data_IF_703339757364
#
_entry.id   IF_703339757364
#
_cell.length_a   1.000
_cell.length_b   1.000
_cell.length_c   1.000
_cell.angle_alpha   90.00
_cell.angle_beta   90.00
_cell.angle_gamma   90.00
#
_symmetry.space_group_name_H-M   'P 1'
#
loop_
_entity.id
_entity.type
_entity.pdbx_description
1 polymer ?
#
# COMPACT_ATOMS: atom_id res chain seq x y z
N UNK A 1 20.52 2.11 16.04
CA UNK A 1 19.60 1.73 16.91
C UNK A 1 19.47 -0.12 16.89
N UNK A 2 18.87 -1.08 17.54
CA UNK A 2 18.16 -1.91 17.61
C UNK A 2 16.91 -2.08 17.69
N UNK A 3 15.95 -2.31 16.30
CA UNK A 3 14.78 -2.28 15.73
C UNK A 3 14.13 -3.74 16.07
N UNK A 4 12.62 -3.73 16.54
CA UNK A 4 12.39 -5.09 16.19
C UNK A 4 11.58 -4.55 15.05
N UNK A 5 11.40 -5.11 14.28
CA UNK A 5 10.46 -5.13 13.05
C UNK A 5 9.85 -6.70 12.91
N UNK A 6 8.24 -6.25 13.31
CA UNK A 6 7.32 -7.38 12.86
C UNK A 6 6.43 -7.45 11.67
N UNK A 7 6.47 -8.50 11.19
CA UNK A 7 5.37 -8.48 10.04
C UNK A 7 4.45 -9.52 10.26
N UNK A 8 2.89 -9.79 8.97
CA UNK A 8 2.04 -10.68 9.68
C UNK A 8 2.27 -11.74 8.55
N UNK A 9 3.37 -11.45 7.57
CA UNK A 9 3.40 -12.37 6.05
C UNK A 9 4.77 -11.74 5.81
N UNK A 10 5.33 -12.98 4.93
CA UNK A 10 7.06 -12.64 4.44
C UNK A 10 6.47 -11.46 3.53
N UNK A 11 7.54 -9.92 3.39
CA UNK A 11 7.47 -9.16 2.15
C UNK A 11 8.05 -9.42 0.70
N UNK A 12 7.69 -10.50 1.14
CA UNK A 12 8.53 -10.82 -0.59
C UNK A 12 8.59 -11.93 -1.84
N UNK A 13 8.01 -11.99 -2.74
CA UNK A 13 8.42 -11.47 -3.35
C UNK A 13 7.62 -9.89 -3.65
N UNK A 14 8.10 -8.85 -4.31
CA UNK A 14 7.71 -7.67 -4.90
C UNK A 14 6.16 -7.82 -5.61
N UNK A 15 5.82 -9.06 -5.95
CA UNK A 15 4.76 -9.10 -6.70
C UNK A 15 3.27 -8.28 -5.90
N UNK A 16 2.89 -7.92 -5.24
CA UNK A 16 2.36 -7.05 -4.66
C UNK A 16 2.47 -5.52 -4.02
N UNK A 17 1.63 -4.62 -3.90
CA UNK A 17 1.93 -3.67 -3.35
C UNK A 17 2.16 -3.28 -1.86
N UNK A 18 1.68 -4.49 -1.09
CA UNK A 18 1.98 -4.22 0.50
C UNK A 18 3.22 -4.90 0.69
N UNK A 19 3.68 -6.17 0.01
CA UNK A 19 4.93 -6.42 -0.47
C UNK A 19 6.14 -5.80 -0.62
N UNK A 20 5.40 -5.02 -1.36
CA UNK A 20 6.65 -3.59 -2.23
C UNK A 20 6.60 -2.78 -1.18
N UNK A 21 5.59 -2.04 0.04
CA UNK A 21 5.76 -1.31 0.83
C UNK A 21 6.53 -2.12 1.47
N UNK A 22 6.32 -2.90 2.38
CA UNK A 22 7.14 -3.12 3.81
C UNK A 22 8.45 -3.95 3.51
N UNK A 23 8.61 -4.08 2.33
CA UNK A 23 10.44 -4.18 1.89
C UNK A 23 10.88 -3.34 1.93
N UNK A 24 10.15 -2.24 0.68
CA UNK A 24 10.85 -1.18 0.81
C UNK A 24 11.15 -0.50 2.03
N UNK A 25 10.19 -0.70 3.12
CA UNK A 25 10.70 0.47 4.42
C UNK A 25 11.80 -0.36 4.92
N UNK A 26 11.16 -1.86 5.09
CA UNK A 26 12.31 -2.83 5.79
C UNK A 26 13.87 -2.87 5.45
N UNK A 27 13.62 -2.55 4.37
CA UNK A 27 15.30 -2.39 4.16
C UNK A 27 15.89 -1.09 4.27
N UNK A 28 15.25 0.13 3.98
CA UNK A 28 15.25 0.83 4.39
C UNK A 28 15.61 1.34 5.98
N UNK A 29 15.24 0.21 7.00
CA UNK A 29 15.21 0.16 8.54
C UNK A 29 16.56 -0.73 8.70
N UNK A 30 17.14 -1.68 7.82
CA UNK A 30 18.34 -2.12 7.38
C UNK A 30 19.49 -1.33 7.06
N UNK A 31 19.17 -0.53 6.41
CA UNK A 31 20.14 0.44 5.37
C UNK A 31 21.06 1.23 6.59
N UNK A 32 20.27 1.94 7.84
CA UNK A 32 20.63 2.74 8.94
C UNK A 32 21.18 1.80 9.91
N UNK A 33 19.95 0.84 10.55
CA UNK A 33 19.69 0.13 11.85
C UNK A 33 19.89 -1.35 12.06
N UNK A 34 20.32 -1.53 12.97
CA UNK A 34 20.45 -2.93 13.47
C UNK A 34 18.85 -3.53 13.57
N UNK A 35 18.34 -4.84 12.59
CA UNK A 35 17.00 -5.07 12.87
C UNK A 35 17.05 -6.56 13.14
N UNK A 36 16.23 -6.66 13.98
CA UNK A 36 15.95 -8.09 14.24
C UNK A 36 14.11 -8.49 13.76
N UNK A 37 14.23 -9.36 12.64
CA UNK A 37 13.05 -9.37 12.06
C UNK A 37 12.27 -10.54 12.58
N UNK A 38 10.73 -10.05 12.69
CA UNK A 38 9.93 -11.45 13.05
C UNK A 38 8.86 -11.35 11.80
N UNK A 39 8.38 -12.68 11.64
CA UNK A 39 7.38 -12.80 10.46
C UNK A 39 6.57 -14.20 10.29
N UNK A 40 5.17 -13.99 10.85
CA UNK A 40 4.63 -14.81 10.27
C UNK A 40 4.90 -15.79 9.09
N UNK A 41 4.71 -17.14 9.01
CA UNK A 41 4.79 -17.89 7.79
C UNK A 41 3.14 -18.74 7.39
N UNK A 42 2.47 -18.65 6.50
CA UNK A 42 1.42 -19.10 6.09
C UNK A 42 1.47 -20.50 5.37
N UNK A 43 3.07 -20.81 4.47
CA UNK A 43 3.30 -21.70 3.62
C UNK A 43 4.31 -22.66 3.85
N UNK A 44 4.99 -23.91 3.14
CA UNK A 44 6.12 -24.05 3.05
C UNK A 44 7.07 -23.09 1.71
N UNK A 45 6.12 -22.90 1.07
CA UNK A 45 6.96 -21.87 -0.21
C UNK A 45 6.33 -20.48 0.50
N UNK A 46 6.07 -19.46 1.49
CA UNK A 46 6.58 -18.81 1.76
C UNK A 46 7.65 -18.87 2.98
N UNK A 47 7.75 -20.34 3.52
CA UNK A 47 9.12 -20.29 4.19
C UNK A 47 10.25 -20.05 3.45
N UNK A 48 10.15 -20.80 1.96
CA UNK A 48 11.14 -20.51 1.26
C UNK A 48 11.32 -18.92 1.17
N UNK A 49 10.62 -17.86 0.62
CA UNK A 49 10.56 -16.85 0.15
C UNK A 49 11.37 -16.42 1.49
N UNK A 50 11.01 -16.49 2.53
CA UNK A 50 11.63 -15.68 3.98
C UNK A 50 13.41 -16.63 3.52
N UNK A 51 13.66 -17.67 3.41
CA UNK A 51 15.14 -17.55 3.37
C UNK A 51 15.39 -16.66 2.52
N UNK A 52 15.17 -16.32 1.02
CA UNK A 52 15.29 -15.60 0.32
C UNK A 52 15.53 -13.81 0.49
N UNK A 53 14.27 -13.96 1.50
CA UNK A 53 14.88 -12.12 2.08
C UNK A 53 15.56 -12.23 2.63
N UNK A 54 15.72 -13.33 3.74
CA UNK A 54 17.12 -13.15 4.54
C UNK A 54 18.68 -12.95 3.82
N UNK A 55 18.70 -13.51 2.96
CA UNK A 55 20.00 -13.14 2.11
C UNK A 55 19.65 -12.07 1.33
N UNK A 56 18.81 -11.13 1.30
CA UNK A 56 19.24 -10.14 0.59
C UNK A 56 19.07 -8.60 1.67
N UNK A 57 18.76 -9.30 3.06
CA UNK A 57 19.02 -7.80 3.99
C UNK A 57 19.58 -8.41 4.91
N UNK A 58 20.58 -7.31 5.40
CA UNK A 58 21.73 -7.44 6.91
C UNK A 58 20.72 -7.92 8.21
N UNK A 59 19.86 -8.52 8.57
CA UNK A 59 19.32 -8.70 9.94
C UNK A 59 20.24 -9.39 10.94
N UNK A 60 20.22 -8.66 11.75
CA UNK A 60 21.08 -9.79 12.88
C UNK A 60 20.15 -10.65 13.30
N UNK A 61 19.06 -10.44 13.48
CA UNK A 61 18.28 -12.03 13.94
C UNK A 61 17.13 -11.90 12.97
N UNK A 62 17.09 -13.43 12.53
CA UNK A 62 15.69 -13.30 11.55
C UNK A 62 14.90 -14.87 11.95
N UNK A 63 13.76 -14.49 12.81
CA UNK A 63 12.78 -15.48 13.03
C UNK A 63 11.43 -15.33 12.47
N UNK A 64 10.91 -16.47 11.74
CA UNK A 64 9.77 -17.11 11.52
C UNK A 64 9.15 -18.08 12.11
N UNK A 65 7.50 -17.64 12.68
CA UNK A 65 6.86 -18.38 12.95
C UNK A 65 5.80 -19.22 12.12
N UNK A 66 5.65 -20.37 12.44
CA UNK A 66 3.66 -20.55 11.56
C UNK A 66 2.84 -20.68 11.92
N UNK A 67 1.95 -20.16 11.10
CA UNK A 67 0.78 -19.49 11.24
C UNK A 67 -0.62 -20.63 10.61
N UNK A 68 -1.52 -21.27 11.70
CA UNK A 68 -2.62 -21.34 10.75
C UNK A 68 -3.94 -20.74 11.14
N UNK A 69 -4.34 -19.67 10.15
CA UNK A 69 -5.43 -18.49 10.21
C UNK A 69 -7.07 -19.53 10.68
N UNK A 70 -7.32 -19.22 11.79
CA UNK A 70 -8.86 -19.69 12.50
C UNK A 70 -9.90 -19.56 11.60
N UNK A 71 -10.53 -20.73 11.49
CA UNK A 71 -12.14 -20.26 11.21
C UNK A 71 -12.56 -19.28 11.52
N UNK A 72 -13.56 -18.49 10.83
CA UNK A 72 -14.20 -17.39 10.75
C UNK A 72 -15.66 -17.77 12.01
N UNK A 73 -15.79 -17.04 13.24
CA UNK A 73 -16.48 -17.42 14.64
C UNK A 73 -18.07 -17.07 13.80
N UNK A 74 -19.13 -17.63 14.42
CA UNK A 74 -20.41 -17.50 14.27
C UNK A 74 -20.40 -16.23 15.61
N UNK A 75 -21.77 -15.05 15.18
CA UNK A 75 -21.84 -13.85 15.78
C UNK A 75 -22.74 -14.79 17.25
N UNK A 76 -23.25 -16.01 17.30
CA UNK A 76 -23.83 -16.42 18.46
C UNK A 76 -22.33 -16.77 19.71
N UNK A 77 -21.28 -17.24 19.19
CA UNK A 77 -20.08 -18.63 19.77
C UNK A 77 -19.15 -16.96 20.24
N UNK A 78 -18.89 -15.75 19.82
CA UNK A 78 -18.37 -14.77 19.71
C UNK A 78 -18.43 -13.55 20.72
N UNK A 79 -20.00 -13.49 21.08
CA UNK A 79 -20.94 -12.26 21.07
C UNK A 79 -20.26 -11.60 22.86
N UNK A 80 -19.84 -12.37 23.55
CA UNK A 80 -18.89 -12.00 24.64
C UNK A 80 -17.75 -11.97 24.66
N UNK A 81 -16.96 -12.32 23.69
CA UNK A 81 -16.00 -12.03 23.71
C UNK A 81 -15.01 -10.80 22.92
N UNK A 82 -14.61 -9.65 23.60
CA UNK A 82 -14.04 -8.74 23.47
C UNK A 82 -13.30 -8.49 22.32
N UNK A 83 -12.38 -9.23 21.75
CA UNK A 83 -11.63 -9.47 20.52
C UNK A 83 -12.24 -9.68 19.45
N UNK A 84 -12.20 -8.28 18.88
CA UNK A 84 -12.67 -8.76 17.13
C UNK A 84 -12.33 -10.08 16.48
N UNK A 85 -13.41 -10.36 15.64
CA UNK A 85 -12.98 -11.99 14.72
C UNK A 85 -11.81 -11.86 14.05
N UNK A 86 -11.95 -10.20 13.29
CA UNK A 86 -10.51 -10.32 12.57
C UNK A 86 -9.74 -10.42 13.11
N UNK A 87 -8.97 -9.84 14.56
CA UNK A 87 -7.86 -10.17 15.60
C UNK A 87 -7.72 -11.89 16.32
N UNK A 88 -9.08 -12.31 16.32
CA UNK A 88 -9.55 -13.57 16.25
C UNK A 88 -8.79 -14.67 15.43
N UNK A 89 -8.89 -13.88 14.19
CA UNK A 89 -8.70 -15.22 12.74
C UNK A 89 -7.10 -15.56 13.07
N UNK A 90 -6.57 -14.25 13.79
CA UNK A 90 -4.70 -14.66 13.24
C UNK A 90 -3.90 -15.14 14.74
N UNK A 91 -5.11 -15.02 15.94
CA UNK A 91 -4.40 -15.15 17.29
C UNK A 91 -3.87 -16.90 17.46
N UNK A 92 -2.43 -17.02 17.72
CA UNK A 92 -1.84 -18.20 18.24
C UNK A 92 -1.40 -17.83 19.70
N UNK A 93 -1.01 -18.88 20.59
CA UNK A 93 -0.48 -18.62 21.59
C UNK A 93 0.98 -18.71 21.36
N UNK A 94 1.30 -19.99 20.53
CA UNK A 94 2.73 -19.68 20.29
C UNK A 94 3.27 -18.82 19.97
N UNK A 95 3.08 -17.72 18.50
CA UNK A 95 3.47 -16.83 18.17
C UNK A 95 3.58 -15.86 19.47
N UNK A 96 2.85 -15.30 20.65
CA UNK A 96 2.69 -14.76 21.87
C UNK A 96 3.81 -15.50 22.58
N UNK A 97 3.92 -16.56 23.05
CA UNK A 97 5.12 -16.80 23.12
C UNK A 97 7.14 -16.37 22.75
N UNK A 98 6.73 -16.98 21.63
CA UNK A 98 7.69 -16.84 20.89
C UNK A 98 8.10 -15.36 20.78
N UNK A 99 7.28 -14.35 20.25
CA UNK A 99 7.65 -12.66 20.83
C UNK A 99 8.31 -12.54 22.16
N UNK A 100 7.47 -13.33 23.21
CA UNK A 100 7.87 -12.37 24.43
C UNK A 100 9.04 -13.15 24.33
N UNK A 101 9.43 -14.20 24.30
CA UNK A 101 10.77 -14.93 24.73
C UNK A 101 11.88 -13.77 23.62
N UNK A 102 11.72 -13.30 22.38
CA UNK A 102 12.13 -13.07 21.78
C UNK A 102 12.35 -10.98 22.43
N UNK A 103 11.26 -10.68 22.87
CA UNK A 103 11.54 -9.42 23.73
C UNK A 103 11.97 -9.65 25.20
N UNK A 104 12.48 -10.53 25.89
CA UNK A 104 12.70 -10.99 26.99
C UNK A 104 14.37 -11.08 26.48
N UNK A 105 14.74 -11.30 25.56
CA UNK A 105 16.25 -12.20 24.89
C UNK A 105 17.05 -10.99 24.71
N UNK A 106 16.45 -9.83 24.55
CA UNK A 106 17.17 -8.83 23.56
C UNK A 106 16.48 -7.12 23.92
N UNK A 107 17.24 -6.27 23.75
CA UNK A 107 16.77 -5.06 24.10
C UNK A 107 16.72 -4.26 23.21
N UNK A 108 15.49 -3.95 22.77
CA UNK A 108 15.07 -2.83 21.36
C UNK A 108 15.24 -1.27 21.90
N UNK A 109 15.40 -0.64 20.98
CA UNK A 109 15.42 0.71 20.75
C UNK A 109 14.17 1.24 20.62
N UNK A 110 13.27 0.33 19.41
CA UNK A 110 11.86 0.48 19.01
C UNK A 110 11.22 -0.84 18.61
N UNK A 111 10.28 -1.06 18.60
CA UNK A 111 9.50 -1.74 17.81
C UNK A 111 9.16 -1.08 16.75
N UNK A 112 8.57 -1.85 15.61
CA UNK A 112 8.01 -1.62 14.15
C UNK A 112 7.09 -2.79 14.13
N UNK A 113 5.68 -2.57 14.07
CA UNK A 113 5.01 -3.59 14.24
C UNK A 113 3.96 -3.19 12.86
N UNK A 114 3.61 -3.75 12.03
CA UNK A 114 3.16 -3.77 10.73
C UNK A 114 1.74 -4.84 11.19
N UNK A 115 0.41 -4.31 10.28
CA UNK A 115 -0.94 -4.26 10.74
C UNK A 115 -1.98 -4.66 12.22
N UNK A 116 -2.61 -4.36 12.25
CA UNK A 116 -3.45 -4.50 13.55
C UNK A 116 -3.27 -6.23 14.07
N UNK A 117 -3.34 -6.78 13.11
CA UNK A 117 -3.12 -8.70 13.50
C UNK A 117 -1.83 -8.65 13.89
N UNK A 118 -0.54 -8.37 13.76
CA UNK A 118 0.57 -8.16 15.13
C UNK A 118 0.33 -7.45 16.55
N UNK A 119 -0.15 -6.22 16.21
CA UNK A 119 -0.55 -5.58 17.46
C UNK A 119 -1.10 -6.52 18.64
N UNK A 120 -1.93 -7.51 18.50
CA UNK A 120 -2.45 -8.08 19.31
C UNK A 120 -1.45 -8.76 20.07
N UNK A 121 -0.54 -9.34 19.92
CA UNK A 121 0.90 -10.33 20.87
C UNK A 121 1.35 -9.16 21.85
N UNK A 122 0.98 -7.81 21.82
CA UNK A 122 1.65 -6.98 22.42
C UNK A 122 1.10 -6.59 23.62
N UNK A 123 -0.47 -7.04 23.99
CA UNK A 123 -1.73 -6.46 24.64
C UNK A 123 -0.93 -6.89 26.25
N UNK A 124 -0.21 -8.04 26.08
CA UNK A 124 0.38 -8.35 27.55
C UNK A 124 1.78 -8.10 28.19
N UNK A 125 2.50 -7.46 27.22
CA UNK A 125 3.99 -7.45 26.78
C UNK A 125 4.38 -5.76 27.29
N UNK A 126 4.88 -5.47 28.63
CA UNK A 126 5.41 -4.08 29.23
C UNK A 126 7.15 -4.19 28.14
N UNK A 127 6.73 -3.26 27.28
CA UNK A 127 7.80 -2.89 26.14
C UNK A 127 8.21 -1.35 26.92
N UNK A 128 9.62 -1.78 27.33
CA UNK A 128 10.00 -0.30 27.82
C UNK A 128 10.84 0.40 26.62
N UNK A 129 10.43 0.48 25.29
CA UNK A 129 10.87 0.80 24.06
C UNK A 129 9.10 1.60 23.44
N UNK A 130 9.61 2.39 22.81
CA UNK A 130 8.51 3.18 22.07
C UNK A 130 7.78 2.24 20.94
N UNK A 131 6.69 1.72 21.04
CA UNK A 131 5.74 1.06 19.84
C UNK A 131 5.03 1.58 18.91
N UNK A 132 5.57 1.65 17.19
CA UNK A 132 4.77 1.75 16.01
C UNK A 132 4.03 1.22 15.70
N UNK A 133 2.71 0.87 15.58
CA UNK A 133 1.95 0.69 14.56
C UNK A 133 1.28 1.15 12.97
N UNK A 134 2.00 0.27 12.23
CA UNK A 134 2.20 0.88 10.62
C UNK A 134 1.05 0.19 10.21
N UNK A 135 0.18 1.08 9.60
CA UNK A 135 -1.37 0.57 9.03
C UNK A 135 -1.28 0.42 7.74
N UNK A 136 -0.95 -0.70 6.52
CA UNK A 136 -1.48 -1.03 5.46
C UNK A 136 -2.75 -0.54 5.06
N UNK A 137 -3.98 -0.21 6.48
CA UNK A 137 -5.60 0.21 6.14
C UNK A 137 -5.88 0.44 7.55
N UNK A 138 -6.53 1.03 8.04
CA UNK A 138 -7.64 0.77 9.25
C UNK A 138 -9.01 -0.08 8.98
N UNK A 139 -8.34 -0.81 10.06
CA UNK A 139 -9.72 -1.83 9.96
C UNK A 139 -11.20 -1.68 9.92
N UNK A 140 -11.23 -0.15 11.08
CA UNK A 140 -12.63 -0.19 10.88
C UNK A 140 -13.29 0.74 9.88
N UNK A 141 -12.27 1.35 9.55
CA UNK A 141 -12.64 2.26 8.64
C UNK A 141 -12.97 1.27 7.55
N UNK A 142 -11.84 0.30 6.76
CA UNK A 142 -12.23 -0.62 5.95
C UNK A 142 -13.38 -1.42 6.21
N UNK A 143 -13.77 -1.89 7.76
CA UNK A 143 -15.31 -2.51 7.62
C UNK A 143 -16.10 -1.90 7.82
N UNK A 144 -16.06 -0.56 8.06
CA UNK A 144 -17.55 0.61 7.46
C UNK A 144 -17.38 0.63 5.73
N UNK A 145 -16.78 1.29 5.27
CA UNK A 145 -16.71 0.76 3.82
C UNK A 145 -17.62 0.05 3.24
N UNK A 146 -17.33 -1.63 3.71
CA UNK A 146 -17.64 -2.79 3.32
C UNK A 146 -18.94 -2.70 3.55
N UNK A 147 -19.76 -2.39 5.02
CA UNK A 147 -21.13 -2.80 5.53
C UNK A 147 -22.22 -2.02 4.20
N UNK A 148 -22.50 -1.08 3.34
CA UNK A 148 -23.08 -1.40 2.29
C UNK A 148 -23.80 -2.53 1.64
N UNK A 149 -22.53 -2.66 0.95
CA UNK A 149 -22.20 -3.87 0.41
C UNK A 149 -22.69 -5.64 0.35
N UNK A 150 -22.88 -5.54 2.28
CA UNK A 150 -23.58 -6.73 2.72
C UNK A 150 -24.38 -7.04 2.54
N UNK A 151 -24.86 -8.45 1.95
CA UNK A 151 -26.56 -8.93 1.89
C UNK A 151 -26.89 -9.43 2.78
N UNK A 152 -27.71 -9.18 3.39
CA UNK A 152 -28.83 -9.47 4.83
C UNK A 152 -28.32 -9.64 6.01
N UNK A 153 -29.62 -9.36 6.91
CA UNK A 153 -29.69 -8.65 8.07
C UNK A 153 -28.62 -9.23 9.02
N UNK A 154 -28.48 -10.90 9.62
CA UNK A 154 -27.30 -11.42 10.11
C UNK A 154 -26.52 -11.03 9.38
N UNK A 155 -25.88 -11.19 8.73
CA UNK A 155 -24.25 -11.05 8.05
C UNK A 155 -24.07 -9.26 8.63
N UNK A 156 -25.41 -7.98 8.29
CA UNK A 156 -25.14 -6.73 8.81
C UNK A 156 -24.65 -6.72 10.04
N UNK A 157 -25.09 -7.30 10.85
CA UNK A 157 -25.27 -7.47 12.25
C UNK A 157 -24.13 -7.96 12.89
N UNK A 158 -23.91 -9.21 11.95
CA UNK A 158 -22.30 -9.62 12.65
C UNK A 158 -21.58 -8.80 12.06
N UNK A 159 -21.10 -8.03 11.11
CA UNK A 159 -20.05 -7.05 10.83
C UNK A 159 -20.19 -5.85 11.60
N UNK A 160 -21.52 -5.15 11.69
CA UNK A 160 -21.51 -4.31 13.24
C UNK A 160 -20.98 -4.20 14.39
N UNK A 161 -21.17 -5.64 14.83
CA UNK A 161 -20.62 -5.88 16.06
C UNK A 161 -18.98 -6.17 16.03
N UNK A 162 -18.81 -6.68 14.58
CA UNK A 162 -17.17 -7.12 14.70
C UNK A 162 -16.83 -5.33 14.39
N UNK A 163 -16.93 -4.31 13.90
CA UNK A 163 -16.55 -3.05 13.40
C UNK A 163 -16.52 -2.70 14.93
N UNK A 164 -17.71 -2.54 15.77
CA UNK A 164 -18.07 -1.88 17.09
C UNK A 164 -16.55 -3.05 17.78
N UNK A 165 -16.03 -3.77 18.27
CA UNK A 165 -14.97 -4.47 18.60
C UNK A 165 -14.07 -4.30 18.34
N UNK A 166 -13.49 -4.00 17.06
CA UNK A 166 -12.48 -3.63 16.20
C UNK A 166 -12.10 -2.21 16.65
N UNK A 167 -12.64 -1.26 16.21
CA UNK A 167 -12.82 0.55 17.20
C UNK A 167 -12.54 0.18 18.73
N UNK A 168 -13.12 -0.51 19.19
CA UNK A 168 -12.70 -0.93 20.65
C UNK A 168 -11.29 -1.19 20.79
N UNK A 169 -11.13 -2.14 20.36
CA UNK A 169 -9.38 -2.65 20.09
C UNK A 169 -8.72 -1.71 19.56
N UNK A 170 -9.06 -1.00 18.53
CA UNK A 170 -7.82 0.64 18.16
C UNK A 170 -7.92 1.27 18.87
N UNK A 171 -9.24 1.84 19.93
CA UNK A 171 -8.83 3.01 21.00
C UNK A 171 -7.89 2.45 21.68
N UNK A 172 -8.03 1.08 22.42
CA UNK A 172 -7.33 0.60 24.03
C UNK A 172 -5.62 0.60 22.88
N UNK A 173 -5.92 0.11 21.25
CA UNK A 173 -4.66 0.14 20.95
C UNK A 173 -3.80 1.50 21.33
N UNK A 174 -4.20 2.55 20.91
CA UNK A 174 -3.14 3.60 20.63
C UNK A 174 -2.84 4.48 22.32
N UNK A 175 -3.40 3.39 23.44
CA UNK A 175 -2.47 3.85 24.50
C UNK A 175 -1.43 2.59 24.87
N UNK A 176 -1.15 1.80 24.09
CA UNK A 176 0.14 1.25 24.14
C UNK A 176 0.87 1.18 22.83
N UNK A 177 0.38 1.52 21.35
CA UNK A 177 1.18 1.67 20.59
C UNK A 177 0.87 3.48 20.25
N UNK A 178 1.42 4.19 20.91
CA UNK A 178 1.55 6.18 20.87
C UNK A 178 1.89 6.35 19.70
N UNK A 179 2.41 5.09 18.75
CA UNK A 179 2.84 6.02 17.30
C UNK A 179 2.56 5.28 16.01
N UNK A 180 1.82 5.90 15.15
CA UNK A 180 0.82 5.20 14.08
C UNK A 180 1.80 5.84 12.92
N UNK A 181 2.09 4.79 12.06
CA UNK A 181 2.12 5.18 10.33
C UNK A 181 1.21 4.44 9.76
N UNK A 182 0.48 5.69 8.97
CA UNK A 182 -0.57 5.38 8.33
C UNK A 182 -0.01 5.64 6.70
N UNK A 183 -0.78 5.21 5.83
CA UNK A 183 -0.99 5.37 4.17
C UNK A 183 -1.12 6.53 3.12
N UNK A 184 -1.91 7.35 4.03
CA UNK A 184 -2.67 8.40 3.82
C UNK A 184 -3.23 9.64 4.23
N UNK A 185 -3.53 10.56 4.08
CA UNK A 185 -4.12 11.64 5.20
C UNK A 185 -5.66 11.47 5.58
N UNK A 186 -5.99 10.61 4.72
CA UNK A 186 -8.01 10.29 5.12
C UNK A 186 -7.49 9.32 6.23
N UNK A 187 -6.54 8.42 5.75
CA UNK A 187 -6.21 7.28 7.07
C UNK A 187 -5.94 8.28 8.46
N UNK A 188 -4.96 9.17 8.16
CA UNK A 188 -4.70 9.99 9.52
C UNK A 188 -5.97 10.88 10.14
N UNK A 189 -7.11 11.46 9.09
CA UNK A 189 -7.75 12.17 9.74
C UNK A 189 -9.14 11.20 10.36
N UNK A 190 -9.15 9.88 9.72
CA UNK A 190 -9.97 9.25 10.32
C UNK A 190 -9.31 8.51 12.03
N UNK A 191 -8.27 8.28 11.73
CA UNK A 191 -7.73 7.99 13.53
C UNK A 191 -7.95 9.21 14.30
N UNK A 192 -7.87 10.29 13.70
CA UNK A 192 -7.68 11.22 14.86
C UNK A 192 -8.68 11.60 15.12
N UNK A 193 -9.83 11.46 14.23
CA UNK A 193 -11.37 11.77 14.47
C UNK A 193 -12.32 10.51 15.85
N UNK A 194 -11.23 9.42 15.53
CA UNK A 194 -11.79 8.47 16.33
C UNK A 194 -11.32 7.96 17.66
N UNK A 195 -9.83 8.51 17.61
CA UNK A 195 -9.34 7.66 18.77
C UNK A 195 -8.42 9.23 19.45
N UNK A 196 -8.37 9.22 20.36
CA UNK A 196 -6.97 10.22 21.17
C UNK A 196 -5.39 9.21 21.43
N UNK A 197 -5.24 10.69 20.22
CA UNK A 197 -3.36 10.14 20.23
C UNK A 197 -2.66 11.75 20.69
N UNK A 198 -1.50 11.58 21.64
CA UNK A 198 -0.68 12.42 21.68
C UNK A 198 0.13 12.78 20.48
N UNK A 199 0.47 11.79 19.79
CA UNK A 199 1.09 12.18 18.91
C UNK A 199 0.63 11.95 17.22
N UNK A 200 0.29 12.93 16.56
CA UNK A 200 -0.23 12.68 15.40
C UNK A 200 -0.07 11.60 14.49
N UNK A 201 -0.31 10.51 13.84
CA UNK A 201 -0.16 9.99 13.03
C UNK A 201 1.24 10.66 11.83
N UNK A 202 2.01 9.40 11.51
CA UNK A 202 3.03 9.62 10.37
C UNK A 202 2.24 9.65 9.22
N UNK A 203 1.64 10.40 8.25
CA UNK A 203 1.38 10.02 7.02
C UNK A 203 2.77 9.37 5.80
N UNK A 204 3.03 8.15 5.79
CA UNK A 204 3.74 7.30 4.73
C UNK A 204 3.25 6.85 3.43
N UNK A 205 2.87 7.80 2.29
CA UNK A 205 2.01 7.25 1.20
C UNK A 205 2.97 5.85 0.73
N UNK A 206 2.42 5.56 -0.31
CA UNK A 206 3.08 4.31 -0.74
C UNK A 206 3.89 4.71 -2.20
N UNK A 207 5.15 4.68 -2.35
CA UNK A 207 6.23 4.30 -2.71
C UNK A 207 6.43 3.91 -4.10
N UNK A 208 7.40 4.29 -4.86
CA UNK A 208 7.67 3.95 -6.08
C UNK A 208 9.24 3.37 -6.01
N UNK A 209 10.16 2.58 -6.70
CA UNK A 209 11.16 2.76 -7.05
C UNK A 209 12.05 3.79 -8.11
N UNK A 210 12.35 4.96 -7.52
CA UNK A 210 12.73 5.89 -8.69
C UNK A 210 14.12 5.03 -9.29
N UNK A 211 14.80 4.14 -8.98
CA UNK A 211 16.19 3.95 -9.60
C UNK A 211 15.92 2.82 -10.54
N UNK A 212 14.37 2.92 -10.61
CA UNK A 212 13.87 1.66 -11.40
C UNK A 212 13.53 2.05 -12.71
N UNK A 213 12.42 2.69 -12.07
CA UNK A 213 11.36 3.69 -13.04
C UNK A 213 11.92 5.06 -13.23
N UNK A 214 12.72 5.30 -14.33
CA UNK A 214 12.82 6.75 -15.11
C UNK A 214 12.67 6.73 -16.63
N UNK A 215 12.60 8.05 -16.63
CA UNK A 215 12.41 8.09 -17.85
C UNK A 215 13.42 7.66 -19.44
N UNK A 216 12.21 6.59 -20.04
CA UNK A 216 13.56 5.79 -20.99
C UNK A 216 12.69 6.49 -22.44
N UNK A 217 13.96 6.53 -23.46
CA UNK A 217 13.60 7.02 -24.91
C UNK A 217 12.21 6.51 -25.45
N UNK A 218 11.49 7.21 -25.81
CA UNK A 218 10.62 6.40 -26.22
C UNK A 218 10.45 5.66 -27.71
N UNK A 219 10.46 4.53 -28.21
CA UNK A 219 10.61 4.26 -29.36
C UNK A 219 9.49 4.58 -30.53
N UNK A 220 10.40 5.31 -31.44
CA UNK A 220 9.85 5.81 -32.66
C UNK A 220 8.88 4.50 -32.96
N UNK A 221 7.17 5.54 -33.26
CA UNK A 221 6.27 4.58 -33.45
C UNK A 221 5.52 5.69 -34.15
N UNK A 222 4.96 5.34 -35.26
CA UNK A 222 4.12 6.19 -36.44
C UNK A 222 2.76 5.78 -35.50
N UNK A 223 2.27 5.12 -34.60
CA UNK A 223 0.55 5.34 -34.28
C UNK A 223 0.56 5.93 -33.09
N UNK A 224 -0.49 6.45 -32.63
CA UNK A 224 -0.73 7.42 -31.01
C UNK A 224 -0.55 5.71 -30.31
N UNK A 225 -0.12 5.53 -29.20
CA UNK A 225 -0.29 4.81 -28.21
C UNK A 225 -0.44 4.66 -27.26
N UNK A 226 -1.95 4.18 -26.79
CA UNK A 226 -2.26 4.20 -25.41
C UNK A 226 -1.67 3.33 -24.83
N UNK A 227 -1.83 3.19 -23.60
CA UNK A 227 -1.06 2.04 -22.51
C UNK A 227 -1.46 1.82 -21.63
N UNK A 228 -2.02 0.66 -20.57
CA UNK A 228 -3.03 0.83 -19.58
C UNK A 228 -2.02 -0.65 -19.13
N UNK A 229 -1.89 -0.96 -17.08
CA UNK A 229 -0.99 -1.94 -16.87
C UNK A 229 -1.57 -2.55 -15.62
N UNK A 230 -1.78 -3.49 -15.24
CA UNK A 230 -2.18 -4.42 -14.19
C UNK A 230 -2.42 -6.00 -14.09
N UNK A 231 -3.16 -6.08 -13.48
CA UNK A 231 -3.57 -7.56 -13.09
C UNK A 231 -4.69 -7.67 -13.60
N UNK A 232 -5.45 -8.62 -15.04
CA UNK A 232 -6.04 -8.71 -15.53
C UNK A 232 -7.30 -9.51 -14.91
N UNK A 233 -7.21 -10.36 -14.34
CA UNK A 233 -8.44 -11.09 -13.02
C UNK A 233 -8.65 -10.22 -12.45
N UNK A 234 -8.23 -9.16 -12.28
CA UNK A 234 -8.49 -8.11 -11.02
C UNK A 234 -9.70 -7.66 -11.25
N UNK A 235 -10.87 -7.49 -10.55
CA UNK A 235 -12.30 -6.97 -11.09
C UNK A 235 -12.55 -5.27 -11.55
N UNK A 236 -11.41 -4.44 -10.31
CA UNK A 236 -11.40 -3.34 -10.73
C UNK A 236 -10.78 -2.87 -12.26
N UNK A 237 -9.72 -3.59 -12.60
CA UNK A 237 -9.10 -3.63 -13.99
C UNK A 237 -10.14 -3.50 -14.94
N UNK A 238 -10.77 -5.38 -14.78
CA UNK A 238 -11.65 -5.47 -15.70
C UNK A 238 -12.57 -4.46 -16.14
N UNK A 239 -13.39 -4.07 -15.04
CA UNK A 239 -14.42 -3.19 -15.03
C UNK A 239 -13.91 -1.91 -15.95
N UNK A 240 -12.59 -1.36 -15.36
CA UNK A 240 -12.42 -0.22 -16.09
C UNK A 240 -12.05 -0.28 -17.90
N UNK A 241 -11.48 -1.50 -17.74
CA UNK A 241 -11.30 -1.71 -19.04
C UNK A 241 -12.21 -2.12 -20.26
N UNK A 242 -13.10 -2.65 -20.12
CA UNK A 242 -14.33 -3.71 -20.41
C UNK A 242 -15.14 -1.96 -20.62
N UNK A 243 -15.30 -0.75 -19.90
CA UNK A 243 -15.82 0.16 -20.00
C UNK A 243 -14.84 1.00 -20.96
N UNK A 244 -13.77 1.13 -21.06
CA UNK A 244 -12.86 1.45 -21.90
C UNK A 244 -13.04 1.43 -23.14
N UNK A 245 -13.18 -0.11 -23.60
CA UNK A 245 -13.36 -0.72 -25.13
C UNK A 245 -14.41 -0.25 -25.18
N UNK A 246 -15.64 -0.33 -24.48
CA UNK A 246 -17.29 0.10 -25.02
C UNK A 246 -17.38 1.07 -25.35
N UNK A 247 -17.31 2.06 -24.23
CA UNK A 247 -17.89 3.36 -24.38
C UNK A 247 -16.69 4.64 -24.90
N UNK A 248 -15.13 4.20 -24.60
CA UNK A 248 -14.34 5.42 -24.76
C UNK A 248 -13.82 5.12 -26.28
N UNK A 249 -12.99 3.87 -26.02
CA UNK A 249 -11.96 3.47 -27.33
C UNK A 249 -12.73 3.83 -28.78
N UNK A 250 -14.11 3.50 -29.01
CA UNK A 250 -15.04 3.92 -30.53
C UNK A 250 -14.95 5.21 -30.62
N UNK A 251 -14.81 6.20 -29.60
CA UNK A 251 -15.00 8.07 -29.84
C UNK A 251 -13.59 8.22 -29.85
N UNK A 252 -11.91 7.50 -29.36
CA UNK A 252 -11.10 7.95 -29.98
C UNK A 252 -10.95 7.32 -31.35
N UNK A 253 -10.83 5.71 -31.89
CA UNK A 253 -11.07 5.50 -33.10
C UNK A 253 -11.52 6.54 -34.43
N UNK A 254 -12.59 7.16 -34.06
CA UNK A 254 -13.63 8.05 -34.97
C UNK A 254 -12.71 8.88 -35.02
N UNK A 255 -11.67 9.51 -34.07
CA UNK A 255 -10.69 10.68 -34.87
C UNK A 255 -9.22 10.27 -35.06
N UNK A 256 -9.04 9.45 -34.81
CA UNK A 256 -7.54 8.67 -34.60
C UNK A 256 -7.80 7.08 -35.07
N UNK A 257 -8.14 6.89 -36.39
CA UNK A 257 -8.10 5.49 -36.61
C UNK A 257 -7.36 4.36 -36.74
N UNK A 258 -5.68 5.33 -36.34
CA UNK A 258 -4.46 4.53 -36.42
C UNK A 258 -4.20 4.06 -35.27
N UNK A 259 -4.84 4.68 -34.30
CA UNK A 259 -4.47 4.67 -32.38
C UNK A 259 -4.81 3.25 -32.16
N UNK A 260 -3.38 3.02 -31.27
CA UNK A 260 -3.39 1.61 -30.37
C UNK A 260 -3.48 1.63 -29.27
N UNK A 261 -3.96 0.54 -28.53
CA UNK A 261 -4.01 0.29 -27.39
C UNK A 261 -2.93 -1.39 -27.02
N UNK A 262 -2.16 -0.88 -25.98
CA UNK A 262 -1.47 -1.67 -25.27
C UNK A 262 -2.24 -2.24 -24.52
N UNK A 263 -2.32 -3.16 -23.66
CA UNK A 263 -3.06 -4.23 -22.65
C UNK A 263 -1.70 -4.64 -22.33
N UNK A 264 -0.76 -4.39 -20.65
CA UNK A 264 -0.08 -5.39 -20.01
C UNK A 264 -0.65 -5.93 -18.66
N UNK A 265 0.20 -6.82 -18.48
CA UNK A 265 -0.67 -7.69 -17.49
C UNK A 265 -0.65 -9.01 -17.32
N UNK A 266 -0.53 -9.06 -15.98
CA UNK A 266 -0.56 -10.55 -15.30
C UNK A 266 -2.42 -11.03 -15.69
N UNK A 267 -2.07 -12.53 -15.93
CA UNK A 267 -3.59 -13.14 -16.04
C UNK A 267 -4.76 -12.47 -16.55
N UNK A 268 -4.50 -12.72 -17.74
CA UNK A 268 -5.54 -12.42 -19.13
C UNK A 268 -6.96 -12.94 -19.05
N UNK A 269 -8.05 -12.47 -18.69
CA UNK A 269 -9.28 -13.37 -18.99
C UNK A 269 -9.70 -13.77 -20.34
N UNK A 270 -10.61 -14.55 -20.45
CA UNK A 270 -11.02 -14.72 -21.46
C UNK A 270 -11.26 -13.77 -22.62
N UNK A 271 -12.17 -12.84 -21.31
CA UNK A 271 -12.99 -11.74 -21.77
C UNK A 271 -12.04 -10.08 -22.49
N UNK A 272 -10.87 -10.38 -21.65
CA UNK A 272 -9.47 -9.36 -21.88
C UNK A 272 -8.83 -9.74 -23.34
N UNK A 273 -8.05 -11.56 -23.70
CA UNK A 273 -7.79 -11.77 -24.87
C UNK A 273 -9.01 -11.40 -26.00
N UNK A 274 -10.28 -11.48 -25.71
CA UNK A 274 -10.92 -11.22 -27.29
C UNK A 274 -11.61 -9.58 -27.55
N UNK A 275 -10.25 -9.04 -26.91
CA UNK A 275 -10.39 -7.21 -27.08
C UNK A 275 -9.21 -7.29 -28.00
N UNK A 276 -8.27 -8.32 -28.07
CA UNK A 276 -6.97 -8.48 -29.50
C UNK A 276 -7.77 -8.83 -31.20
N UNK A 277 -7.19 -7.31 -31.63
CA UNK A 277 -7.21 -8.02 -32.89
C UNK A 277 -5.88 -7.60 -33.86
N UNK A 278 -5.01 -7.36 -32.76
CA UNK A 278 -3.48 -7.84 -33.37
C UNK A 278 -3.09 -5.80 -34.18
N UNK A 279 -3.64 -5.26 -34.28
CA UNK A 279 -3.32 -4.27 -35.26
C UNK A 279 -3.85 -2.76 -33.92
N UNK A 280 -5.12 -2.38 -33.47
CA UNK A 280 -6.00 -1.65 -33.06
C UNK A 280 -5.12 -2.04 -31.41
N UNK A 281 -5.49 -2.87 -30.71
CA UNK A 281 -5.22 -3.60 -29.62
C UNK A 281 -4.74 -4.92 -28.96
N UNK A 282 -3.57 -4.83 -28.44
CA UNK A 282 -2.58 -5.72 -28.07
C UNK A 282 -2.60 -5.95 -26.78
N UNK A 283 -2.49 -7.34 -26.61
CA UNK A 283 -2.66 -7.80 -24.94
C UNK A 283 -1.70 -8.48 -24.82
N UNK A 284 -0.77 -8.41 -24.37
CA UNK A 284 0.68 -9.18 -24.13
C UNK A 284 1.27 -10.09 -22.69
N UNK A 285 0.03 -10.14 -22.50
CA UNK A 285 0.02 -11.26 -20.85
C UNK A 285 1.61 -10.65 -19.86
N UNK A 286 1.84 -11.13 -19.20
CA UNK A 286 2.94 -10.89 -18.35
C UNK A 286 4.29 -11.02 -18.83
N UNK A 287 5.03 -9.80 -18.37
CA UNK A 287 6.20 -9.43 -19.01
C UNK A 287 7.25 -9.29 -18.21
N UNK A 288 8.57 -9.82 -18.66
CA UNK A 288 9.72 -9.88 -17.69
C UNK A 288 9.98 -7.83 -17.14
N UNK A 289 9.93 -7.13 -18.17
CA UNK A 289 10.03 -5.79 -17.68
C UNK A 289 9.01 -4.73 -18.49
N UNK A 290 7.76 -4.15 -17.74
CA UNK A 290 7.49 -3.30 -17.66
C UNK A 290 7.27 -1.61 -18.75
N UNK A 291 8.78 -1.57 -17.98
CA UNK A 291 9.12 -0.30 -18.37
C UNK A 291 8.99 0.21 -20.46
N UNK A 292 9.78 -0.97 -20.99
CA UNK A 292 9.35 -0.62 -22.19
C UNK A 292 8.11 -0.02 -22.93
N UNK A 293 7.33 -0.58 -22.12
CA UNK A 293 5.48 -0.42 -22.41
C UNK A 293 5.02 0.87 -21.88
N UNK A 294 5.65 1.23 -20.29
CA UNK A 294 5.24 2.56 -20.63
C UNK A 294 5.92 3.46 -21.09
N UNK A 295 7.18 3.25 -21.78
CA UNK A 295 7.86 4.10 -22.46
C UNK A 295 7.59 4.14 -23.96
N UNK A 296 6.36 3.50 -24.26
CA UNK A 296 5.57 3.44 -25.86
C UNK A 296 4.06 4.12 -25.69
N UNK A 297 4.20 4.70 -24.48
CA UNK A 297 3.24 5.42 -24.46
C UNK A 297 2.80 6.87 -24.88
N UNK A 298 2.25 7.28 -25.73
CA UNK A 298 1.58 8.79 -26.18
C UNK A 298 0.65 8.98 -24.77
N UNK A 299 -0.07 7.83 -24.25
CA UNK A 299 -1.29 8.80 -23.34
C UNK A 299 -1.00 7.19 -22.65
N UNK A 300 -0.79 7.29 -20.58
CA UNK A 300 -1.17 6.13 -20.02
C UNK A 300 -2.40 6.37 -19.84
N UNK A 301 -3.57 5.32 -19.81
CA UNK A 301 -4.61 5.31 -19.38
C UNK A 301 -4.86 5.00 -17.71
N UNK A 302 -5.78 5.20 -17.11
CA UNK A 302 -6.61 4.22 -15.74
C UNK A 302 -7.47 4.68 -15.54
N UNK A 303 -8.43 4.04 -16.32
CA UNK A 303 -9.93 4.27 -16.41
C UNK A 303 -11.00 3.64 -15.60
N UNK A 304 -10.54 3.36 -14.33
CA UNK A 304 -10.90 2.91 -13.36
C UNK A 304 -11.68 3.46 -12.65
N UNK A 305 -13.38 2.36 -12.50
CA UNK A 305 -14.83 2.96 -11.62
C UNK A 305 -14.72 2.59 -10.14
N UNK A 306 -14.13 1.63 -10.14
CA UNK A 306 -13.85 0.80 -8.48
C UNK A 306 -12.81 0.73 -7.99
N UNK A 307 -12.81 0.47 -6.93
CA UNK A 307 -11.74 -0.41 -5.89
C UNK A 307 -11.15 1.01 -5.44
N UNK A 308 -10.21 0.39 -4.21
CA UNK A 308 -9.72 1.29 -3.55
C UNK A 308 -8.08 1.11 -3.11
N UNK A 309 -7.37 2.07 -2.68
CA UNK A 309 -5.67 2.12 -2.29
C UNK A 309 -5.54 2.92 -3.41
N UNK A 310 -3.73 3.37 -2.92
CA UNK A 310 -2.79 3.90 -3.91
C UNK A 310 -3.00 3.66 -5.05
N UNK A 311 -2.96 3.49 -6.14
CA UNK A 311 -2.48 3.11 -7.65
C UNK A 311 -1.21 3.44 -8.24
N UNK A 312 -0.16 2.33 -7.64
CA UNK A 312 1.34 2.73 -8.05
C UNK A 312 1.78 3.01 -9.42
N UNK A 313 0.47 1.97 -10.24
CA UNK A 313 0.95 2.33 -11.51
C UNK A 313 0.56 3.57 -12.27
N UNK A 314 0.02 4.41 -11.97
CA UNK A 314 -0.32 5.57 -12.06
C UNK A 314 1.29 6.67 -11.69
N UNK A 315 1.77 6.74 -10.59
CA UNK A 315 3.11 6.50 -10.20
C UNK A 315 4.00 6.44 -10.87
N UNK A 316 4.41 5.01 -11.41
CA UNK A 316 5.43 4.77 -12.46
C UNK A 316 5.03 5.37 -13.61
N UNK A 317 4.28 5.24 -14.42
CA UNK A 317 3.65 5.81 -15.55
C UNK A 317 4.48 7.57 -15.47
N UNK A 318 3.61 8.19 -14.16
CA UNK A 318 4.60 9.79 -14.16
C UNK A 318 5.92 9.65 -14.35
N UNK A 319 6.16 8.42 -13.12
CA UNK A 319 7.73 8.69 -12.69
C UNK A 319 8.33 8.52 -14.45
N UNK A 320 7.89 7.84 -15.49
CA UNK A 320 8.46 7.59 -16.70
C UNK A 320 8.34 8.84 -17.74
N UNK A 321 7.62 9.87 -16.98
CA UNK A 321 7.01 11.11 -17.69
C UNK A 321 6.31 10.65 -19.02
N UNK A 322 5.48 9.89 -18.71
CA UNK A 322 4.31 9.71 -19.69
C UNK A 322 3.02 10.16 -19.15
N UNK A 323 2.02 11.32 -20.10
CA UNK A 323 0.85 12.04 -19.86
C UNK A 323 0.10 11.14 -19.22
N UNK A 324 -0.91 11.27 -18.21
CA UNK A 324 -1.75 10.10 -17.91
C UNK A 324 -3.03 10.79 -18.14
N UNK A 325 -3.78 10.09 -18.25
CA UNK A 325 -5.47 9.99 -18.28
C UNK A 325 -6.50 9.02 -17.14
N UNK A 326 -6.82 9.79 -16.43
CA UNK A 326 -7.63 8.58 -15.70
C UNK A 326 -8.98 9.23 -15.06
N UNK A 327 -9.48 8.28 -14.35
CA UNK A 327 -10.67 8.76 -13.64
C UNK A 327 -9.93 9.18 -12.07
N UNK A 328 -11.00 10.23 -11.33
CA UNK A 328 -10.75 10.53 -9.94
C UNK A 328 -10.91 9.22 -9.59
N UNK A 329 -11.44 8.40 -9.51
CA UNK A 329 -11.05 6.92 -8.59
C UNK A 329 -10.32 6.22 -8.71
N UNK A 330 -9.38 6.19 -10.55
CA UNK A 330 -8.47 5.90 -10.71
C UNK A 330 -7.24 6.02 -10.12
N UNK A 331 -6.78 7.82 -9.64
CA UNK A 331 -6.41 8.24 -8.96
C UNK A 331 -6.27 8.83 -7.66
N UNK A 332 -7.48 7.88 -6.78
CA UNK A 332 -7.35 8.05 -5.50
C UNK A 332 -5.82 8.01 -4.76
N UNK A 333 -5.44 8.40 -3.35
CA UNK A 333 -4.55 8.23 -2.92
C UNK A 333 -3.57 9.10 -3.31
N UNK A 334 -3.48 9.98 -4.60
CA UNK A 334 -2.34 10.24 -4.86
C UNK A 334 -2.81 12.18 -5.08
N UNK A 335 -1.84 12.84 -4.76
CA UNK A 335 -2.02 14.66 -4.67
C UNK A 335 -1.78 15.12 -5.86
N UNK A 336 -2.88 14.01 -6.90
CA UNK A 336 -2.49 14.87 -8.32
C UNK A 336 -3.18 16.11 -8.67
N UNK A 337 -3.29 16.54 -9.20
CA UNK A 337 -3.94 18.19 -9.84
C UNK A 337 -4.57 17.92 -11.20
N UNK A 338 -5.60 18.09 -11.20
CA UNK A 338 -6.23 18.39 -12.54
C UNK A 338 -5.48 19.25 -13.94
N UNK A 339 -5.02 19.04 -14.62
CA UNK A 339 -4.89 19.64 -15.71
C UNK A 339 -3.32 20.12 -16.06
N UNK A 340 -2.49 19.77 -14.57
CA UNK A 340 -1.59 19.65 -14.00
C UNK A 340 -0.18 19.27 -13.90
N UNK A 341 -0.45 17.32 -13.16
CA UNK A 341 0.00 16.28 -13.36
C UNK A 341 -0.83 15.41 -14.38
N UNK A 342 -1.70 15.14 -14.00
CA UNK A 342 -2.65 14.34 -14.83
C UNK A 342 -3.96 14.82 -15.27
N UNK A 343 -4.24 13.99 -16.30
CA UNK A 343 -6.21 14.58 -16.87
C UNK A 343 -7.14 13.94 -16.52
N UNK A 344 -8.29 14.61 -15.34
CA UNK A 344 -8.69 13.44 -14.89
C UNK A 344 -10.41 13.66 -16.13
N UNK A 345 -10.90 12.43 -15.76
CA UNK A 345 -12.63 12.34 -16.38
C UNK A 345 -13.80 11.10 -16.18
N UNK A 346 -14.16 11.64 -15.56
CA UNK A 346 -15.13 10.74 -15.21
C UNK A 346 -16.30 9.85 -15.57
N UNK A 347 -16.32 10.36 -17.03
CA UNK A 347 -17.24 9.65 -18.19
C UNK A 347 -16.59 9.53 -19.45
N UNK A 348 -17.38 8.93 -20.31
CA UNK A 348 -16.40 8.37 -21.43
C UNK A 348 -15.99 9.19 -22.41
N UNK A 349 -16.94 10.64 -22.82
CA UNK A 349 -16.91 11.21 -23.96
C UNK A 349 -15.88 12.62 -23.02
N UNK A 350 -15.69 12.91 -21.54
CA UNK A 350 -14.51 13.43 -21.23
C UNK A 350 -13.00 12.64 -21.54
N UNK A 351 -13.17 11.45 -21.32
CA UNK A 351 -11.75 10.77 -21.32
C UNK A 351 -11.06 10.77 -22.72
N UNK A 352 -12.50 10.16 -23.89
CA UNK A 352 -11.79 10.26 -25.15
C UNK A 352 -11.30 11.69 -25.45
N UNK A 353 -11.91 12.76 -25.08
CA UNK A 353 -11.50 14.44 -25.17
C UNK A 353 -10.44 14.64 -24.56
N UNK A 354 -9.25 14.00 -23.09
CA UNK A 354 -8.55 13.84 -22.85
C UNK A 354 -7.83 13.50 -23.52
N UNK A 355 -7.73 12.79 -23.74
CA UNK A 355 -6.50 11.43 -24.75
C UNK A 355 -6.42 12.51 -25.86
N UNK A 356 -7.27 12.73 -26.71
CA UNK A 356 -6.96 13.40 -28.09
C UNK A 356 -6.48 15.03 -27.56
N UNK A 357 -6.75 15.44 -26.35
CA UNK A 357 -5.80 16.64 -26.32
C UNK A 357 -4.78 16.11 -26.24
N UNK A 358 -4.21 15.62 -25.07
CA UNK A 358 -3.16 15.07 -24.84
C UNK A 358 -2.16 14.35 -25.89
N UNK A 359 -2.47 13.92 -27.09
CA UNK A 359 -2.26 13.38 -28.50
C UNK A 359 -2.16 14.62 -28.74
N UNK A 360 -2.68 15.52 -29.33
CA UNK A 360 -2.79 16.91 -30.25
C UNK A 360 -1.89 18.00 -30.00
N UNK A 361 -1.72 18.28 -28.35
CA UNK A 361 -1.49 19.47 -28.06
C UNK A 361 0.20 19.02 -27.33
N UNK A 362 1.39 18.75 -28.14
CA UNK A 362 2.63 18.38 -27.72
C UNK A 362 3.06 19.45 -26.40
N UNK A 363 2.83 20.52 -26.52
CA UNK A 363 3.33 21.54 -25.21
C UNK A 363 2.51 21.40 -23.97
N UNK A 364 1.22 20.82 -24.23
CA UNK A 364 0.69 20.54 -22.96
C UNK A 364 0.52 19.35 -22.04
N UNK A 365 1.02 18.13 -23.57
CA UNK A 365 1.14 16.98 -22.74
C UNK A 365 2.83 16.90 -21.85
N UNK A 366 3.75 17.68 -23.01
CA UNK A 366 5.21 17.47 -21.89
C UNK A 366 5.10 18.46 -20.72
N UNK A 367 3.90 19.54 -20.66
CA UNK A 367 4.10 20.88 -19.03
C UNK A 367 3.38 19.18 -18.00
N UNK A 368 1.98 18.70 -18.68
CA UNK A 368 1.56 17.57 -17.68
C UNK A 368 2.37 16.61 -17.27
N UNK A 369 3.02 15.89 -18.20
CA UNK A 369 4.06 14.94 -17.34
C UNK A 369 5.35 15.17 -17.46
N UNK A 370 5.67 16.34 -17.07
CA UNK A 370 6.92 16.60 -16.43
C UNK A 370 6.36 17.06 -15.30
N UNK A 371 5.39 17.82 -14.91
CA UNK A 371 4.94 18.26 -13.49
C UNK A 371 4.45 17.30 -12.86
N UNK A 372 3.68 16.12 -13.46
CA UNK A 372 3.92 14.90 -12.85
C UNK A 372 4.71 14.14 -12.51
N UNK A 373 5.86 13.71 -12.80
CA UNK A 373 6.93 13.53 -12.98
C UNK A 373 7.87 14.22 -11.93
N UNK A 374 7.83 15.42 -11.69
CA UNK A 374 8.55 16.12 -10.59
C UNK A 374 7.81 15.78 -8.88
N UNK A 375 6.42 15.65 -9.26
CA UNK A 375 5.35 15.49 -8.09
C UNK A 375 6.04 14.01 -7.83
N UNK A 376 5.85 13.55 -8.07
CA UNK A 376 6.11 12.40 -7.98
C UNK A 376 7.13 11.40 -7.27
N UNK A 377 8.29 12.24 -7.73
CA UNK A 377 9.85 11.90 -7.37
C UNK A 377 9.99 12.37 -6.00
N UNK A 378 8.79 14.30 -6.11
CA UNK A 378 9.84 13.98 -4.90
C UNK A 378 8.63 13.91 -3.33
N UNK A 379 7.46 13.15 -4.09
CA UNK A 379 7.15 13.09 -3.00
C UNK A 379 6.87 11.34 -2.42
N UNK A 380 6.86 10.51 -3.84
CA UNK A 380 6.25 9.20 -3.36
C UNK A 380 7.54 8.58 -3.70
N UNK A 381 8.86 8.83 -3.79
CA UNK A 381 10.49 7.78 -3.84
C UNK A 381 10.40 6.85 -2.80
N UNK A 382 10.71 5.79 -2.63
CA UNK A 382 11.28 5.18 -1.69
C UNK A 382 12.17 5.98 -0.66
N UNK A 383 13.27 6.56 -1.48
CA UNK A 383 14.17 7.09 -1.07
C UNK A 383 13.97 8.29 0.26
N UNK A 384 12.78 9.01 -0.27
CA UNK A 384 12.07 9.69 0.35
C UNK A 384 11.43 9.56 1.36
N UNK A 385 10.09 8.54 1.18
CA UNK A 385 9.49 7.68 2.42
C UNK A 385 10.67 6.93 3.54
N UNK A 386 12.05 6.11 3.18
CA UNK A 386 12.79 5.54 3.98
C UNK A 386 13.22 6.95 5.01
N UNK A 387 13.55 8.28 4.06
CA UNK A 387 14.05 9.50 5.45
C UNK A 387 13.13 9.85 6.07
N UNK A 388 11.95 9.92 5.69
CA UNK A 388 10.69 10.14 6.77
C UNK A 388 10.73 8.99 8.08
N UNK A 389 10.75 7.92 7.65
CA UNK A 389 10.30 6.87 8.46
C UNK A 389 11.55 7.19 9.78
N UNK A 390 12.82 6.67 9.01
CA UNK A 390 13.93 7.19 9.83
C UNK A 390 14.26 8.52 10.92
N UNK A 391 13.66 9.46 10.14
CA UNK A 391 13.77 10.53 10.98
C UNK A 391 12.75 10.56 12.30
N UNK A 392 11.45 9.72 11.56
CA UNK A 392 10.01 9.47 13.01
C UNK A 392 10.61 9.03 13.59
N UNK A 393 11.40 7.53 13.54
CA UNK A 393 12.23 6.62 14.77
C UNK A 393 13.23 7.43 15.72
N UNK A 394 14.42 8.44 14.85
CA UNK A 394 15.14 9.15 15.68
C UNK A 394 14.70 10.29 17.13
N UNK A 395 13.20 10.80 16.09
CA UNK A 395 12.34 11.92 16.75
C UNK A 395 12.12 11.10 18.12
N UNK A 396 11.07 10.12 18.11
CA UNK A 396 10.75 9.17 19.27
C UNK A 396 11.33 8.35 19.46
N UNK A 397 12.75 8.08 19.57
CA UNK A 397 14.09 7.11 20.98
C UNK A 397 14.53 8.25 21.27
N UNK A 398 14.90 9.03 20.67
CA UNK A 398 15.64 10.26 21.69
C UNK A 398 14.68 10.80 22.40
N UNK A 399 13.40 11.23 22.57
CA UNK A 399 12.17 11.61 23.72
C UNK A 399 12.54 11.05 24.84
N UNK A 400 12.63 9.56 24.78
CA UNK A 400 12.69 8.47 25.80
C UNK A 400 13.64 8.59 26.44
N UNK A 401 14.34 8.68 26.04
CA UNK A 401 16.42 8.88 27.05
C UNK A 401 16.09 9.91 27.47
N UNK A 402 15.39 11.07 27.03
CA UNK A 402 15.54 12.08 27.50
C UNK A 402 14.51 11.89 29.15
N UNK A 403 13.58 11.71 28.84
CA UNK A 403 12.75 11.52 30.19
C UNK A 403 12.88 10.38 31.20
N UNK A 404 13.92 9.39 30.83
CA UNK A 404 14.38 8.48 31.59
C UNK A 404 15.79 9.60 32.28
N UNK A 405 16.27 10.22 32.07
CA UNK A 405 17.18 11.10 32.84
C UNK A 405 16.95 12.11 33.41
N UNK A 406 15.67 13.01 33.14
CA UNK A 406 15.08 13.98 34.62
C UNK A 406 14.44 12.80 35.26
N UNK A 407 13.74 11.30 35.13
CA UNK A 407 13.32 10.77 36.43
C UNK A 407 14.14 10.35 37.45
N UNK A 408 15.68 9.85 36.65
CA UNK A 408 16.73 9.24 37.69
C UNK A 408 17.20 10.88 38.85
N UNK A 409 17.24 12.26 38.12
CA UNK A 409 17.82 13.37 38.54
C UNK A 409 16.70 13.55 39.85
N UNK A 410 15.37 13.30 39.61
CA UNK A 410 14.35 13.26 41.04
C UNK A 410 14.45 12.87 42.08
N UNK A 411 14.95 11.44 41.43
CA UNK A 411 15.24 10.38 42.98
C UNK A 411 16.48 10.82 43.61
N UNK A 412 17.53 12.13 43.30
CA UNK A 412 18.64 11.89 44.17
C UNK A 412 18.10 13.56 44.94
N UNK A 413 16.59 14.01 45.14
CA UNK A 413 16.34 15.12 46.40
C UNK A 413 15.75 14.25 47.65
N UNK A 414 15.57 13.30 48.25
CA UNK A 414 14.72 13.46 49.48
C UNK A 414 15.58 12.58 50.41
N UNK A 415 16.10 13.77 51.16
CA UNK A 415 16.86 13.73 52.45
C UNK A 415 15.99 14.83 53.45
#
# INVERSE_FOLDING_TARGET
MQVLFVTPYIPYPLNSGTNQRVFNLLKAVCDEHEVIFFSLTHSDAELSRAKELQSLLPFSQFHTEPIKLKAWRSLSTRLFDPLPDTLHHWFDIEISHALRKLLQSNSFDLVHCSDICMTQYFQEIDCQCPLINDHSRIDSEYQLEQLPYLQGWKRRLSARENMFKTRRFEKRLSTQFPLHVVCSREDKDYIMRHQQLDTPPLVLENGFDSDYFYPQQKPINNHPTLVFTGTMDYEPNLDGMRWFIQDIWPKVLEKLPDARLIIVGTKPTTEVYSWQNGEQVVVTGEVADIRPYYAMADVYICPLRIGGGTRLKLVEALAMERPVVSTRVGAQGLALRDQQHICYADNASQFANNILKTLSDLPFSLKISKQGADLVREKYSWKDLARRLIGYYQEHTKNNRSKAHDKETDSFYIY
#
